data_IF_778508693644
#
_entry.id   IF_778508693644
#
_cell.length_a   1.000
_cell.length_b   1.000
_cell.length_c   1.000
_cell.angle_alpha   90.00
_cell.angle_beta   90.00
_cell.angle_gamma   90.00
#
_symmetry.space_group_name_H-M   'P 1'
#
loop_
_entity.id
_entity.type
_entity.pdbx_description
1 polymer ?
#
# COMPACT_ATOMS: atom_id res chain seq x y z
N UNK A 1 52.68 -53.95 -0.10
CA UNK A 1 52.36 -53.79 1.24
C UNK A 1 50.98 -53.80 0.87
N UNK A 2 50.72 -55.30 0.67
CA UNK A 2 49.57 -56.35 1.71
C UNK A 2 48.00 -55.84 1.77
N UNK A 3 47.42 -56.00 0.69
CA UNK A 3 46.20 -57.14 1.26
C UNK A 3 45.17 -57.65 2.10
N UNK A 4 44.09 -57.62 1.92
CA UNK A 4 43.11 -58.32 1.54
C UNK A 4 41.36 -57.77 2.13
N UNK A 5 40.72 -58.36 1.09
CA UNK A 5 39.43 -58.20 1.62
C UNK A 5 38.95 -58.78 2.59
N UNK A 6 37.98 -59.19 3.31
CA UNK A 6 36.84 -60.29 3.09
C UNK A 6 35.57 -60.39 4.01
N UNK A 7 34.19 -60.59 3.02
CA UNK A 7 32.36 -60.92 3.31
C UNK A 7 32.28 -61.91 4.23
N UNK A 8 32.10 -62.08 4.99
CA UNK A 8 30.90 -63.43 5.85
C UNK A 8 29.55 -63.11 5.56
N UNK A 9 28.90 -64.06 5.04
CA UNK A 9 27.49 -64.45 5.03
C UNK A 9 27.33 -66.00 6.12
N UNK A 10 26.19 -65.83 6.26
CA UNK A 10 25.06 -66.88 6.46
C UNK A 10 25.77 -68.33 8.26
N UNK A 11 24.59 -68.12 8.87
CA UNK A 11 24.00 -69.48 9.22
C UNK A 11 22.42 -69.24 9.95
N UNK A 12 21.36 -69.29 8.93
CA UNK A 12 20.60 -71.24 8.58
C UNK A 12 20.45 -71.71 10.29
N UNK A 13 19.01 -71.57 10.97
CA UNK A 13 19.03 -72.66 11.98
C UNK A 13 17.55 -73.14 11.17
N UNK A 14 17.04 -74.47 11.66
CA UNK A 14 16.44 -75.20 11.15
C UNK A 14 15.56 -75.06 11.94
N UNK A 15 14.07 -75.12 11.08
CA UNK A 15 12.62 -75.51 11.45
C UNK A 15 12.89 -76.44 12.52
N UNK A 16 11.93 -76.62 13.29
CA UNK A 16 10.86 -77.62 14.30
C UNK A 16 9.22 -77.80 13.98
N UNK A 17 8.89 -78.38 13.27
CA UNK A 17 7.13 -78.12 13.00
C UNK A 17 6.61 -79.15 14.54
N UNK A 18 5.21 -78.30 14.90
CA UNK A 18 4.60 -78.17 15.65
C UNK A 18 3.52 -78.72 15.16
N UNK A 19 2.45 -79.37 14.92
CA UNK A 19 1.16 -79.52 14.43
C UNK A 19 0.30 -78.98 15.51
N UNK A 20 -0.44 -77.80 15.72
CA UNK A 20 -1.75 -78.06 16.86
C UNK A 20 -2.87 -77.80 15.99
N UNK A 21 -3.89 -78.46 16.52
CA UNK A 21 -5.38 -78.62 15.56
C UNK A 21 -5.70 -77.18 15.59
N UNK A 22 -6.81 -77.36 14.22
CA UNK A 22 -8.17 -76.20 14.10
C UNK A 22 -9.20 -75.85 15.50
N UNK A 23 -9.27 -74.83 15.36
CA UNK A 23 -10.71 -74.42 16.18
C UNK A 23 -10.64 -73.05 15.22
N UNK A 24 -11.93 -73.11 14.13
CA UNK A 24 -12.58 -72.47 13.80
C UNK A 24 -13.62 -71.73 14.05
N UNK A 25 -13.46 -70.47 15.04
CA UNK A 25 -13.71 -69.62 15.56
C UNK A 25 -14.68 -68.46 14.52
N UNK A 26 -15.90 -68.82 14.19
CA UNK A 26 -16.67 -68.18 13.06
C UNK A 26 -17.46 -66.87 13.70
N UNK A 27 -16.57 -66.37 13.80
CA UNK A 27 -16.92 -64.89 14.31
C UNK A 27 -18.18 -64.28 13.57
N UNK A 28 -19.42 -63.69 14.34
CA UNK A 28 -20.33 -63.89 13.02
C UNK A 28 -20.20 -61.96 12.69
N UNK A 29 -20.13 -62.01 11.33
CA UNK A 29 -19.76 -60.19 10.43
C UNK A 29 -21.12 -59.89 11.06
N UNK A 30 -21.48 -58.86 12.35
CA UNK A 30 -22.21 -58.18 12.46
C UNK A 30 -22.00 -56.90 11.53
N UNK A 31 -22.82 -57.09 10.07
CA UNK A 31 -22.36 -55.69 9.58
C UNK A 31 -22.90 -54.50 10.25
N UNK A 32 -22.07 -53.63 11.20
CA UNK A 32 -22.99 -52.55 11.71
C UNK A 32 -22.88 -51.75 10.50
N UNK A 33 -23.71 -51.54 9.84
CA UNK A 33 -24.47 -50.24 9.03
C UNK A 33 -23.66 -48.87 9.57
N UNK A 34 -22.66 -48.59 9.76
CA UNK A 34 -22.68 -47.04 10.31
C UNK A 34 -23.18 -46.24 9.31
N UNK A 35 -24.04 -45.80 9.68
CA UNK A 35 -24.74 -44.43 9.42
C UNK A 35 -24.00 -43.51 9.84
N UNK A 36 -23.34 -43.05 8.83
CA UNK A 36 -23.12 -41.64 9.29
C UNK A 36 -23.68 -40.86 9.44
N UNK A 37 -24.81 -40.75 10.23
CA UNK A 37 -25.15 -39.76 11.33
C UNK A 37 -24.78 -38.10 10.40
N UNK A 38 -24.74 -37.57 9.69
CA UNK A 38 -24.85 -35.89 9.55
C UNK A 38 -25.35 -35.43 10.20
N UNK A 39 -24.68 -35.59 11.32
CA UNK A 39 -25.08 -34.53 12.61
C UNK A 39 -24.80 -33.21 11.83
N UNK A 40 -25.56 -32.44 11.22
CA UNK A 40 -25.79 -31.04 10.56
C UNK A 40 -24.46 -30.13 11.70
N UNK A 41 -23.37 -29.68 11.82
CA UNK A 41 -23.12 -28.51 12.04
C UNK A 41 -23.23 -27.86 11.16
N UNK A 42 -23.99 -26.95 10.55
CA UNK A 42 -24.16 -25.92 9.94
C UNK A 42 -23.95 -24.63 11.19
N UNK A 43 -23.06 -23.95 10.79
CA UNK A 43 -22.54 -22.52 11.79
C UNK A 43 -21.14 -22.72 12.11
N UNK A 44 -20.66 -21.35 11.37
CA UNK A 44 -19.24 -21.22 11.21
C UNK A 44 -18.47 -22.27 10.54
N UNK A 45 -18.27 -22.61 9.25
CA UNK A 45 -17.33 -23.02 8.47
C UNK A 45 -16.09 -21.81 8.73
N UNK A 46 -14.93 -22.81 8.94
CA UNK A 46 -13.60 -21.44 8.19
C UNK A 46 -13.46 -19.92 8.20
N UNK A 47 -14.07 -19.48 9.64
CA UNK A 47 -13.91 -17.95 9.37
C UNK A 47 -12.02 -17.55 10.01
N UNK A 48 -11.57 -16.86 8.98
CA UNK A 48 -10.19 -16.67 9.03
C UNK A 48 -10.12 -15.35 10.14
N UNK A 49 -11.04 -14.72 10.55
CA UNK A 49 -11.07 -13.76 11.35
C UNK A 49 -12.08 -13.79 12.76
N UNK A 50 -12.03 -13.22 13.46
CA UNK A 50 -13.38 -12.52 14.91
C UNK A 50 -13.64 -11.41 14.73
N UNK A 51 -14.62 -10.78 14.98
CA UNK A 51 -14.91 -9.74 15.64
C UNK A 51 -15.99 -10.15 16.74
N UNK A 52 -15.41 -9.50 17.76
CA UNK A 52 -15.85 -10.24 19.59
C UNK A 52 -17.07 -8.42 19.07
N UNK A 53 -17.93 -8.56 20.40
CA UNK A 53 -19.13 -7.57 20.53
C UNK A 53 -18.96 -6.43 20.24
N UNK A 54 -17.64 -5.94 21.12
CA UNK A 54 -17.46 -4.50 20.65
C UNK A 54 -16.36 -4.31 19.46
N UNK A 55 -16.79 -4.98 18.23
CA UNK A 55 -16.65 -4.70 17.15
C UNK A 55 -15.22 -4.67 17.26
N UNK A 56 -14.44 -5.11 17.50
CA UNK A 56 -12.93 -5.39 18.01
C UNK A 56 -12.30 -6.32 16.85
N UNK A 57 -11.48 -6.62 15.99
CA UNK A 57 -11.09 -7.54 15.73
C UNK A 57 -9.97 -8.05 16.45
N UNK A 58 -10.32 -9.20 16.65
CA UNK A 58 -9.58 -10.28 17.65
C UNK A 58 -8.16 -10.89 16.48
N UNK A 59 -6.97 -10.25 16.58
CA UNK A 59 -5.55 -10.72 16.21
C UNK A 59 -5.31 -11.95 15.33
N UNK A 60 -5.40 -12.09 14.14
CA UNK A 60 -5.16 -13.03 13.45
C UNK A 60 -3.97 -13.95 13.95
N UNK A 61 -3.83 -15.33 14.46
CA UNK A 61 -2.93 -16.04 14.55
C UNK A 61 -2.52 -16.96 13.32
N UNK A 62 -1.68 -17.55 13.20
CA UNK A 62 -1.22 -18.67 11.92
C UNK A 62 -1.69 -18.38 10.92
N UNK A 63 -1.64 -16.51 10.80
CA UNK A 63 -1.38 -15.89 9.33
C UNK A 63 -0.11 -16.43 8.21
N UNK A 64 0.58 -16.77 8.76
CA UNK A 64 2.03 -17.20 8.30
C UNK A 64 2.12 -18.49 7.48
N UNK A 65 0.65 -18.94 7.99
CA UNK A 65 0.43 -20.55 6.79
C UNK A 65 -0.45 -20.54 6.19
N UNK A 66 -1.14 -18.78 5.70
CA UNK A 66 -1.89 -18.45 4.37
C UNK A 66 -1.13 -18.21 3.06
N UNK A 67 -2.21 -18.26 2.43
CA UNK A 67 -1.39 -18.00 0.95
C UNK A 67 -0.18 -16.69 1.04
N UNK A 68 0.57 -16.52 0.75
CA UNK A 68 1.84 -15.58 0.51
C UNK A 68 1.53 -14.67 -1.00
N UNK A 69 1.07 -13.70 -1.02
CA UNK A 69 0.60 -12.79 -2.50
C UNK A 69 1.87 -11.99 -2.85
N UNK A 70 2.93 -11.70 -1.83
CA UNK A 70 3.89 -10.32 -2.45
C UNK A 70 4.61 -9.86 -1.07
N UNK A 71 5.80 -9.10 -1.27
CA UNK A 71 6.43 -8.20 -0.24
C UNK A 71 6.71 -7.06 -1.16
N UNK A 72 6.00 -5.70 -1.57
CA UNK A 72 6.51 -4.79 -1.39
C UNK A 72 7.41 -4.03 -0.59
N UNK A 73 8.25 -3.03 -0.66
CA UNK A 73 9.32 -2.72 -0.04
C UNK A 73 8.67 -0.77 -0.36
N UNK A 74 9.32 -0.66 0.83
CA UNK A 74 9.35 1.16 0.65
C UNK A 74 10.25 1.54 1.85
N UNK A 75 11.77 1.31 1.46
CA UNK A 75 13.04 1.62 2.18
C UNK A 75 12.81 2.33 2.73
N UNK A 76 13.56 2.89 4.04
CA UNK A 76 13.48 4.46 4.82
C UNK A 76 14.44 5.23 3.68
N UNK A 77 15.69 4.72 3.31
CA UNK A 77 16.90 5.22 2.64
C UNK A 77 16.19 6.03 1.14
N UNK A 78 14.81 5.39 1.15
CA UNK A 78 14.55 6.03 -0.54
C UNK A 78 13.40 6.93 -0.27
N UNK A 79 13.22 6.95 1.27
CA UNK A 79 11.65 7.51 1.47
C UNK A 79 12.34 8.71 2.92
N UNK A 80 13.34 9.71 2.76
CA UNK A 80 13.56 10.97 3.49
C UNK A 80 13.92 10.42 4.84
N UNK A 81 14.33 9.33 5.25
CA UNK A 81 14.61 8.38 6.21
C UNK A 81 13.84 7.51 7.22
N UNK A 82 12.30 8.00 6.63
CA UNK A 82 11.40 7.85 7.21
C UNK A 82 9.86 7.35 6.59
N UNK A 83 9.61 6.18 5.83
CA UNK A 83 8.51 5.81 5.22
C UNK A 83 7.84 5.48 5.83
N UNK A 84 6.21 5.95 5.17
CA UNK A 84 5.20 5.51 5.89
C UNK A 84 4.94 4.70 6.38
N UNK A 85 5.51 3.46 6.08
CA UNK A 85 4.75 2.02 6.06
C UNK A 85 6.67 1.14 6.14
N UNK A 86 7.37 1.13 6.66
CA UNK A 86 8.43 0.70 7.55
C UNK A 86 8.83 -0.69 7.59
N UNK A 87 9.34 -1.58 6.84
CA UNK A 87 10.11 -1.11 5.05
C UNK A 87 9.35 -2.17 4.13
N UNK A 88 9.65 -3.57 4.20
CA UNK A 88 9.16 -4.84 3.83
C UNK A 88 8.27 -5.14 3.92
N UNK A 89 6.60 -5.44 3.24
CA UNK A 89 5.23 -5.54 3.86
C UNK A 89 5.17 -6.90 2.98
N UNK A 90 5.30 -8.53 4.08
CA UNK A 90 4.67 -9.46 3.45
C UNK A 90 3.36 -9.43 3.28
N UNK A 91 2.60 -9.76 2.23
CA UNK A 91 1.38 -10.18 2.58
C UNK A 91 1.18 -11.56 1.96
N UNK A 92 -0.57 -11.72 3.47
CA UNK A 92 -1.10 -13.14 3.17
C UNK A 92 -2.30 -12.57 2.84
N UNK A 93 -3.25 -13.59 1.86
CA UNK A 93 -4.62 -13.79 2.22
C UNK A 93 -5.03 -15.41 2.26
N UNK A 94 -5.85 -15.34 3.22
CA UNK A 94 -6.83 -16.06 3.49
C UNK A 94 -7.33 -17.51 2.71
N UNK A 95 -6.75 -18.53 2.51
CA UNK A 95 -7.11 -19.68 1.59
C UNK A 95 -7.89 -19.64 1.04
N UNK A 96 -9.21 -19.64 1.74
CA UNK A 96 -10.26 -19.93 1.27
C UNK A 96 -10.99 -18.65 0.34
N UNK A 97 -10.43 -17.67 0.48
CA UNK A 97 -11.19 -16.30 0.08
C UNK A 97 -9.50 -16.42 -1.88
N UNK A 98 -8.44 -16.59 -1.48
CA UNK A 98 -7.42 -17.63 -2.73
C UNK A 98 -8.15 -18.35 -3.55
N UNK A 99 -8.74 -18.92 -2.73
CA UNK A 99 -9.54 -19.85 -4.16
C UNK A 99 -10.73 -19.65 -4.54
N UNK A 100 -11.46 -19.09 -3.78
CA UNK A 100 -12.36 -18.05 -4.59
C UNK A 100 -11.96 -16.98 -5.83
N UNK A 101 -10.65 -16.34 -5.32
CA UNK A 101 -10.64 -15.63 -6.34
C UNK A 101 -9.88 -16.15 -7.41
N UNK A 102 -9.28 -17.51 -7.18
CA UNK A 102 -8.45 -18.18 -8.34
C UNK A 102 -9.75 -18.39 -9.28
N UNK A 103 -10.80 -19.10 -8.42
CA UNK A 103 -12.20 -19.18 -9.78
C UNK A 103 -12.45 -18.35 -10.12
N UNK A 104 -13.18 -17.09 -9.31
CA UNK A 104 -14.07 -16.12 -9.70
C UNK A 104 -13.08 -14.68 -10.58
N UNK A 105 -11.73 -14.60 -9.72
CA UNK A 105 -11.58 -13.26 -10.27
C UNK A 105 -11.93 -11.91 -8.80
N UNK A 106 -12.74 -12.67 -8.01
CA UNK A 106 -13.58 -11.38 -6.79
C UNK A 106 -13.02 -11.90 -5.46
N UNK A 107 -12.88 -10.95 -4.61
CA UNK A 107 -13.04 -11.26 -3.98
C UNK A 107 -14.13 -11.55 -2.80
N UNK A 108 -14.06 -12.91 -1.98
CA UNK A 108 -15.74 -12.62 -1.65
C UNK A 108 -16.19 -12.33 -0.24
N UNK A 109 -17.27 -11.69 0.39
CA UNK A 109 -17.28 -11.81 1.52
C UNK A 109 -16.78 -12.15 2.30
N UNK A 110 -16.22 -11.79 3.77
CA UNK A 110 -15.37 -12.59 4.48
C UNK A 110 -13.78 -12.71 4.47
N UNK A 111 -13.37 -12.09 3.26
CA UNK A 111 -11.85 -12.02 2.75
C UNK A 111 -11.13 -11.35 3.78
N UNK A 112 -10.08 -11.83 4.49
CA UNK A 112 -8.76 -11.38 5.07
C UNK A 112 -8.03 -11.02 4.61
N UNK A 113 -6.67 -9.96 4.76
CA UNK A 113 -5.54 -10.34 4.15
C UNK A 113 -5.22 -9.95 5.44
N UNK A 114 -3.63 -9.80 5.33
CA UNK A 114 -2.42 -9.63 6.63
C UNK A 114 -1.68 -8.86 6.30
N UNK A 115 -1.38 -7.98 6.21
CA UNK A 115 0.49 -6.91 5.78
C UNK A 115 1.01 -7.43 7.17
N UNK A 116 2.10 -8.25 7.46
CA UNK A 116 3.40 -8.20 8.39
C UNK A 116 4.18 -7.48 7.54
N UNK A 117 4.91 -6.37 8.58
CA UNK A 117 6.24 -5.71 8.21
C UNK A 117 7.41 -6.33 9.03
N UNK A 118 8.03 -5.84 7.94
CA UNK A 118 9.68 -6.17 8.73
C UNK A 118 10.64 -5.39 7.97
N UNK A 119 11.72 -4.50 9.01
CA UNK A 119 13.04 -3.96 8.37
C UNK A 119 14.38 -4.35 7.37
N UNK A 120 14.33 -3.04 6.81
CA UNK A 120 15.71 -3.63 5.97
C UNK A 120 16.51 -3.88 7.51
N UNK A 121 17.35 -5.62 7.17
CA UNK A 121 17.92 -5.58 7.98
C UNK A 121 19.58 -6.25 7.55
N UNK A 122 19.71 -5.70 5.96
CA UNK A 122 20.53 -5.27 5.82
C UNK A 122 20.86 -5.13 4.07
N UNK A 123 21.94 -4.10 3.32
CA UNK A 123 21.76 -3.87 2.19
C UNK A 123 22.50 -4.77 0.99
N UNK A 124 23.13 -5.68 2.00
CA UNK A 124 24.13 -6.99 0.97
C UNK A 124 23.88 -7.99 1.51
N UNK A 125 24.30 -9.08 1.14
CA UNK A 125 24.11 -10.60 0.94
C UNK A 125 24.99 -10.95 0.12
N UNK A 126 25.31 -12.74 0.27
CA UNK A 126 26.38 -13.33 -0.48
C UNK A 126 25.61 -13.23 -2.00
N UNK A 127 24.02 -13.10 -2.23
CA UNK A 127 23.48 -13.15 -3.49
C UNK A 127 23.88 -11.72 -3.96
N UNK A 128 24.48 -10.34 -3.69
CA UNK A 128 24.80 -9.48 -3.73
C UNK A 128 24.33 -8.62 -3.01
N UNK A 129 24.25 -7.14 -3.88
CA UNK A 129 23.53 -5.60 -2.95
C UNK A 129 22.24 -5.61 -3.24
N UNK A 130 21.34 -5.20 -2.42
CA UNK A 130 19.99 -5.19 -2.32
C UNK A 130 19.55 -4.75 -0.77
N UNK A 131 18.07 -5.35 -0.68
CA UNK A 131 17.58 -5.31 0.64
C UNK A 131 17.20 -6.21 1.08
N UNK A 132 17.26 -6.81 2.07
CA UNK A 132 17.28 -7.96 2.87
C UNK A 132 16.65 -7.74 4.20
N UNK A 133 15.54 -8.73 4.39
CA UNK A 133 14.20 -8.50 5.70
C UNK A 133 15.09 -8.87 6.58
N UNK A 134 14.90 -7.98 7.38
CA UNK A 134 15.53 -8.03 9.24
C UNK A 134 14.33 -8.38 10.08
N UNK A 135 14.16 -7.74 11.04
CA UNK A 135 13.51 -7.91 12.48
C UNK A 135 11.86 -7.09 12.20
N UNK A 136 11.06 -8.37 12.88
CA UNK A 136 9.15 -7.63 12.40
C UNK A 136 9.16 -5.94 12.89
N UNK A 137 8.18 -5.50 12.22
CA UNK A 137 7.97 -4.17 12.61
C UNK A 137 6.50 -3.75 12.50
N UNK A 138 5.60 -4.23 12.13
CA UNK A 138 4.54 -3.92 12.69
C UNK A 138 3.18 -5.38 11.44
N UNK A 139 2.20 -5.00 12.32
CA UNK A 139 1.34 -5.59 11.94
C UNK A 139 -0.24 -5.43 11.71
N UNK A 140 -0.76 -5.71 10.21
CA UNK A 140 -1.80 -4.89 9.97
C UNK A 140 -3.23 -6.17 9.34
N UNK A 141 -4.21 -6.12 9.18
CA UNK A 141 -5.26 -6.54 8.62
C UNK A 141 -6.13 -5.27 8.00
N UNK A 142 -6.87 -6.29 6.72
CA UNK A 142 -7.85 -5.35 5.89
C UNK A 142 -8.89 -6.71 5.96
N UNK A 143 -10.19 -6.30 6.10
CA UNK A 143 -11.13 -7.30 6.35
C UNK A 143 -12.35 -7.06 5.01
N UNK A 144 -13.31 -7.91 3.88
CA UNK A 144 -13.96 -7.40 3.97
C UNK A 144 -15.09 -8.04 4.38
N UNK A 145 -16.10 -7.27 4.56
CA UNK A 145 -17.56 -8.01 4.97
C UNK A 145 -18.59 -6.95 5.37
N UNK A 146 -20.08 -7.48 4.62
CA UNK A 146 -20.78 -6.56 4.38
C UNK A 146 -21.87 -6.61 6.11
N UNK A 147 -21.17 -7.86 6.74
CA UNK A 147 -22.17 -8.16 8.22
C UNK A 147 -21.70 -7.09 8.91
N UNK A 148 -20.31 -6.45 9.12
CA UNK A 148 -19.17 -5.91 10.07
C UNK A 148 -19.27 -4.71 9.52
N UNK A 149 -18.81 -4.46 8.20
CA UNK A 149 -18.72 -3.28 7.43
C UNK A 149 -19.81 -2.49 6.73
N UNK A 150 -20.91 -2.76 7.06
CA UNK A 150 -21.78 -1.99 5.63
C UNK A 150 -22.09 -1.05 4.86
N UNK A 151 -20.99 0.06 6.10
CA UNK A 151 -20.96 1.05 5.50
C UNK A 151 -19.80 1.75 5.63
N UNK A 152 -19.17 0.75 5.24
CA UNK A 152 -17.47 0.68 4.97
C UNK A 152 -17.30 0.89 3.16
N UNK A 153 -16.98 1.95 2.33
CA UNK A 153 -16.53 1.59 1.29
C UNK A 153 -16.02 0.75 0.70
N UNK A 154 -16.82 -0.06 -0.01
CA UNK A 154 -16.55 -1.34 -0.63
C UNK A 154 -17.17 -2.97 0.66
N UNK A 155 -17.24 -2.53 1.26
CA UNK A 155 -17.63 -3.35 3.18
C UNK A 155 -15.86 -3.32 3.62
N UNK A 156 -14.82 -2.65 3.22
CA UNK A 156 -13.40 -3.18 3.76
C UNK A 156 -13.06 -1.96 4.80
N UNK A 157 -12.57 -2.62 5.94
CA UNK A 157 -12.26 -2.00 6.98
C UNK A 157 -10.95 -2.76 7.19
N UNK A 158 -9.93 -1.31 7.78
CA UNK A 158 -8.35 -1.69 8.30
C UNK A 158 -8.04 -1.72 9.30
N UNK A 159 -7.46 -2.64 10.00
CA UNK A 159 -6.48 -2.62 11.62
C UNK A 159 -5.19 -2.87 11.62
N UNK A 160 -4.92 -2.22 12.79
CA UNK A 160 -3.70 -1.95 13.00
C UNK A 160 -3.47 -3.17 14.18
N UNK A 161 -2.49 -3.53 14.69
CA UNK A 161 -2.46 -4.02 15.92
C UNK A 161 -0.64 -3.37 16.56
N UNK A 162 0.12 -3.02 16.06
CA UNK A 162 1.20 -2.73 16.36
C UNK A 162 1.26 -1.19 17.09
N UNK A 163 2.03 -0.91 18.20
CA UNK A 163 1.88 0.09 19.09
C UNK A 163 3.60 0.40 18.39
N UNK A 164 3.33 1.45 17.55
CA UNK A 164 4.63 1.88 16.52
C UNK A 164 5.63 2.65 17.70
N UNK A 165 5.59 2.74 18.93
CA UNK A 165 6.26 3.36 20.01
C UNK A 165 7.23 2.25 20.73
N UNK A 166 6.37 1.33 20.70
CA UNK A 166 6.76 -0.05 21.86
C UNK A 166 7.09 -1.22 21.33
N UNK A 167 6.80 -1.12 19.93
CA UNK A 167 7.22 -2.59 18.91
C UNK A 167 6.20 -3.66 19.79
N UNK A 168 5.18 -3.68 20.69
CA UNK A 168 4.15 -4.06 21.21
C UNK A 168 3.00 -4.67 19.88
N UNK A 169 2.30 -5.91 20.86
CA UNK A 169 1.27 -6.10 19.35
C UNK A 169 0.00 -6.52 20.60
N UNK A 170 -1.19 -5.41 20.23
CA UNK A 170 -2.33 -5.90 20.87
C UNK A 170 -2.68 -7.07 20.73
N UNK A 171 -3.60 -7.84 21.34
CA UNK A 171 -4.42 -8.80 21.06
C UNK A 171 -5.76 -8.47 20.47
N UNK A 172 -6.25 -7.38 20.56
CA UNK A 172 -7.53 -6.92 19.63
C UNK A 172 -7.25 -5.44 19.13
N UNK A 173 -7.99 -5.01 18.43
CA UNK A 173 -8.20 -3.36 17.99
C UNK A 173 -9.29 -3.29 17.09
N UNK A 174 -9.72 -2.03 16.73
CA UNK A 174 -10.97 -1.02 16.25
C UNK A 174 -10.83 -1.24 14.87
N UNK A 175 -11.42 -1.33 13.97
CA UNK A 175 -11.21 -1.09 12.50
C UNK A 175 -10.87 0.71 12.50
N UNK A 176 -10.00 1.08 11.80
CA UNK A 176 -9.50 2.22 11.27
C UNK A 176 -10.79 3.33 10.84
N UNK A 177 -11.22 4.74 11.34
CA UNK A 177 -11.96 5.32 10.38
C UNK A 177 -12.15 5.32 8.94
N UNK A 178 -13.15 5.13 8.15
CA UNK A 178 -13.13 5.11 6.52
C UNK A 178 -12.00 5.87 5.42
N UNK A 179 -12.12 7.44 6.20
CA UNK A 179 -11.41 8.49 5.42
C UNK A 179 -9.87 8.25 5.80
N UNK A 180 -8.97 7.19 6.76
CA UNK A 180 -7.64 6.89 6.89
C UNK A 180 -7.26 6.32 5.90
N UNK A 181 -7.70 5.17 5.43
CA UNK A 181 -7.64 3.92 4.86
C UNK A 181 -8.38 3.92 3.13
N UNK A 182 -9.64 3.96 3.59
CA UNK A 182 -10.36 3.29 2.60
C UNK A 182 -10.25 4.09 1.01
N UNK A 183 -9.98 5.83 1.21
CA UNK A 183 -9.56 6.54 0.48
C UNK A 183 -8.77 6.25 -0.61
N UNK A 184 -7.71 6.11 0.22
CA UNK A 184 -6.09 5.47 -0.74
C UNK A 184 -6.27 4.49 -1.52
N UNK A 185 -6.77 3.08 -0.90
CA UNK A 185 -7.29 1.79 -1.25
C UNK A 185 -8.14 1.76 -2.55
N UNK A 186 -9.15 2.75 -2.55
CA UNK A 186 -10.45 2.84 -3.71
C UNK A 186 -9.88 3.46 -4.49
N UNK A 187 -9.08 4.48 -4.40
CA UNK A 187 -8.66 5.41 -5.61
C UNK A 187 -7.38 4.59 -6.32
N UNK A 188 -6.26 4.05 -5.54
CA UNK A 188 -5.07 3.13 -5.82
C UNK A 188 -5.00 1.75 -6.28
N UNK A 189 -5.76 1.48 -5.13
CA UNK A 189 -5.77 -0.44 -5.47
C UNK A 189 -6.38 -0.53 -6.92
N UNK A 190 -5.64 -1.56 -8.07
CA UNK A 190 -6.33 -1.99 -9.03
C UNK A 190 -7.41 -2.76 -9.35
N UNK A 191 -7.57 -3.44 -7.97
CA UNK A 191 -8.94 -4.28 -7.56
C UNK A 191 -9.59 -4.39 -6.49
N UNK A 192 -10.27 -3.92 -6.24
CA UNK A 192 -11.55 -3.88 -5.19
C UNK A 192 -10.68 -3.65 -3.80
N UNK A 193 -10.20 -2.47 -3.88
CA UNK A 193 -9.65 -2.12 -2.48
C UNK A 193 -7.95 -2.54 -2.16
N UNK A 194 -7.68 -3.69 -2.83
CA UNK A 194 -6.84 -4.62 -2.82
C UNK A 194 -5.56 -4.03 -3.56
N UNK A 195 -4.19 -3.46 -3.94
CA UNK A 195 -3.29 -2.97 -4.36
C UNK A 195 -2.64 -4.89 -5.02
N UNK A 196 -3.33 -5.02 -6.17
CA UNK A 196 -3.28 -6.42 -7.03
C UNK A 196 -1.92 -6.01 -7.73
N UNK A 197 -1.47 -4.61 -8.54
CA UNK A 197 -0.27 -4.54 -9.16
C UNK A 197 0.75 -4.90 -8.32
N UNK A 198 0.68 -5.14 -7.07
CA UNK A 198 2.22 -5.22 -6.30
C UNK A 198 2.02 -6.78 -5.70
N UNK A 199 0.97 -7.59 -5.95
CA UNK A 199 0.61 -8.81 -5.67
C UNK A 199 0.55 -9.75 -6.88
N UNK A 200 2.11 -10.55 -7.32
CA UNK A 200 1.80 -10.97 -8.45
C UNK A 200 1.22 -12.46 -8.29
N UNK A 201 1.50 -13.25 -7.57
CA UNK A 201 0.47 -14.59 -7.16
C UNK A 201 -0.98 -14.17 -7.52
N UNK A 202 -1.81 -13.48 -6.80
CA UNK A 202 -2.76 -13.09 -7.30
C UNK A 202 -3.26 -12.56 -8.60
N UNK A 203 -2.57 -11.46 -9.39
CA UNK A 203 -2.29 -11.69 -10.53
C UNK A 203 -2.84 -12.53 -11.50
N UNK A 204 -1.53 -13.52 -11.28
CA UNK A 204 -1.45 -15.04 -11.91
C UNK A 204 -2.41 -15.62 -11.68
N UNK A 205 -3.45 -15.69 -10.26
CA UNK A 205 -4.37 -16.65 -10.04
C UNK A 205 -5.56 -16.08 -10.49
N UNK A 206 -5.90 -14.61 -11.04
CA UNK A 206 -7.36 -14.14 -11.13
C UNK A 206 -8.02 -14.80 -12.32
N UNK A 207 -9.36 -15.84 -11.64
CA UNK A 207 -9.98 -15.87 -12.46
C UNK A 207 -9.91 -17.50 -13.23
N UNK A 208 -8.58 -17.86 -13.00
CA UNK A 208 -8.27 -18.55 -14.06
C UNK A 208 -9.13 -20.23 -13.87
N UNK A 209 -9.55 -20.51 -12.99
CA UNK A 209 -10.62 -21.34 -12.39
C UNK A 209 -9.60 -22.64 -11.71
N UNK A 210 -10.23 -23.56 -11.77
CA UNK A 210 -9.64 -24.97 -10.73
C UNK A 210 -9.09 -25.63 -11.35
N UNK A 211 -8.71 -25.42 -12.94
CA UNK A 211 -8.00 -26.73 -13.86
C UNK A 211 -6.96 -26.19 -13.79
N UNK A 212 -7.01 -24.64 -13.78
CA UNK A 212 -5.42 -24.06 -14.01
C UNK A 212 -4.68 -24.07 -12.86
N UNK A 213 -3.44 -24.56 -12.45
CA UNK A 213 -2.66 -24.43 -12.04
C UNK A 213 -1.39 -22.86 -12.12
N UNK A 214 -1.92 -21.96 -11.12
CA UNK A 214 -1.54 -20.65 -11.53
C UNK A 214 -0.01 -20.60 -11.59
N UNK A 215 0.79 -21.05 -10.61
CA UNK A 215 2.09 -21.13 -10.65
C UNK A 215 2.55 -21.71 -12.07
N UNK A 216 1.94 -22.56 -13.12
CA UNK A 216 2.50 -23.27 -14.36
C UNK A 216 2.01 -21.92 -15.25
N UNK A 217 0.76 -21.43 -15.25
CA UNK A 217 0.22 -20.38 -16.05
C UNK A 217 1.11 -19.26 -16.24
N UNK A 218 1.53 -18.73 -14.80
CA UNK A 218 2.29 -17.47 -15.17
C UNK A 218 2.99 -17.07 -16.14
N UNK A 219 3.14 -16.14 -17.00
CA UNK A 219 4.27 -15.68 -17.70
C UNK A 219 5.67 -15.44 -17.01
N UNK A 220 6.81 -16.19 -17.27
CA UNK A 220 7.93 -15.75 -16.46
C UNK A 220 9.43 -15.03 -17.59
N UNK A 221 9.17 -13.91 -17.10
CA UNK A 221 10.16 -13.18 -17.76
C UNK A 221 11.80 -13.45 -17.73
N UNK A 222 12.13 -13.82 -19.06
CA UNK A 222 13.80 -14.39 -18.26
C UNK A 222 14.74 -13.12 -17.79
N UNK A 223 15.46 -13.13 -17.26
CA UNK A 223 16.44 -11.94 -16.51
C UNK A 223 17.26 -11.65 -17.52
N UNK A 224 17.18 -10.44 -17.96
CA UNK A 224 17.74 -9.47 -18.92
C UNK A 224 18.96 -8.73 -17.93
N UNK A 225 20.14 -8.85 -18.14
CA UNK A 225 21.19 -7.90 -17.65
C UNK A 225 20.88 -6.38 -17.77
N UNK A 226 20.36 -6.13 -19.09
CA UNK A 226 20.12 -4.88 -19.08
C UNK A 226 18.92 -4.39 -18.80
N UNK A 227 18.53 -5.04 -17.68
CA UNK A 227 17.73 -5.06 -16.75
C UNK A 227 16.10 -4.33 -16.96
N UNK A 228 15.34 -5.23 -17.41
CA UNK A 228 13.90 -4.99 -16.98
C UNK A 228 13.65 -6.68 -17.14
N UNK A 229 12.63 -7.16 -16.57
CA UNK A 229 11.99 -8.29 -16.72
C UNK A 229 10.23 -7.25 -17.59
N UNK A 230 10.26 -7.57 -19.05
CA UNK A 230 9.11 -6.87 -19.95
C UNK A 230 7.61 -7.02 -19.51
N UNK A 231 7.00 -5.76 -19.19
CA UNK A 231 6.11 -6.21 -18.74
C UNK A 231 5.27 -6.15 -20.22
N UNK A 232 4.05 -7.12 -20.14
CA UNK A 232 3.61 -7.69 -20.98
C UNK A 232 3.65 -6.86 -22.35
N UNK A 233 3.67 -6.85 -23.50
CA UNK A 233 2.86 -6.22 -24.61
C UNK A 233 1.86 -5.55 -24.65
N UNK A 234 0.54 -6.14 -24.01
CA UNK A 234 -0.67 -5.27 -23.48
C UNK A 234 -0.29 -3.70 -22.99
N UNK A 235 0.64 -4.16 -22.40
CA UNK A 235 1.02 -3.20 -21.43
C UNK A 235 2.14 -2.24 -22.15
N UNK A 236 2.95 -2.34 -23.40
CA UNK A 236 3.76 -1.65 -23.69
C UNK A 236 3.38 -0.99 -24.87
N UNK A 237 2.05 -1.20 -25.99
CA UNK A 237 1.57 -0.48 -26.66
C UNK A 237 0.94 0.72 -26.46
N UNK A 238 0.45 0.93 -25.22
CA UNK A 238 0.84 2.46 -23.59
C UNK A 238 1.73 3.07 -23.74
N UNK A 239 2.71 2.70 -23.90
CA UNK A 239 4.12 3.21 -23.63
C UNK A 239 5.30 4.10 -24.47
N UNK A 240 4.81 4.17 -25.74
CA UNK A 240 6.04 4.08 -27.21
C UNK A 240 5.73 5.81 -26.94
N UNK A 241 4.85 6.60 -26.14
CA UNK A 241 5.53 8.14 -26.69
C UNK A 241 5.91 8.63 -25.02
N UNK A 242 6.92 9.13 -25.09
CA UNK A 242 8.30 9.51 -24.01
C UNK A 242 8.09 8.41 -22.42
N UNK A 243 8.51 8.80 -21.51
CA UNK A 243 8.22 8.09 -20.25
C UNK A 243 7.29 8.59 -19.48
N UNK A 244 5.91 7.56 -19.44
CA UNK A 244 5.09 7.79 -19.21
C UNK A 244 5.06 8.59 -17.48
N UNK A 245 4.85 9.86 -17.18
CA UNK A 245 4.40 10.33 -16.23
C UNK A 245 3.70 9.90 -15.17
N UNK A 246 4.46 9.71 -14.16
CA UNK A 246 3.11 8.24 -13.24
C UNK A 246 2.27 8.57 -12.80
N UNK A 247 0.83 8.04 -13.44
CA UNK A 247 -0.58 8.90 -13.22
C UNK A 247 -0.80 9.32 -12.09
N UNK A 248 -0.19 9.45 -10.96
CA UNK A 248 -0.53 10.40 -9.63
C UNK A 248 0.23 11.74 -9.23
N UNK A 249 1.20 11.69 -10.41
CA UNK A 249 1.11 13.64 -10.91
C UNK A 249 0.84 13.95 -11.95
N UNK A 250 0.14 13.42 -12.90
CA UNK A 250 -0.98 13.65 -14.11
C UNK A 250 -2.40 14.56 -12.87
N UNK A 251 -3.11 15.60 -13.51
CA UNK A 251 -4.13 15.92 -13.71
C UNK A 251 -5.07 15.14 -13.96
N UNK A 252 -6.06 15.27 -12.96
CA UNK A 252 -7.50 14.72 -13.51
C UNK A 252 -8.68 15.38 -13.34
N UNK A 253 -8.58 17.10 -13.69
CA UNK A 253 -9.52 18.23 -14.09
C UNK A 253 -8.83 19.19 -15.06
N UNK A 254 -9.67 19.32 -15.84
CA UNK A 254 -9.12 20.40 -16.56
C UNK A 254 -9.04 22.36 -15.83
N UNK A 255 -7.63 22.43 -15.88
CA UNK A 255 -7.43 23.70 -15.36
C UNK A 255 -8.14 25.11 -16.07
N UNK A 256 -9.49 25.41 -15.34
CA UNK A 256 -9.79 26.53 -16.31
C UNK A 256 -9.20 27.69 -16.42
N UNK A 257 -9.52 28.82 -17.47
CA UNK A 257 -8.93 30.55 -17.62
C UNK A 257 -9.68 30.85 -16.22
N UNK A 258 -9.08 30.94 -15.43
CA UNK A 258 -9.01 32.44 -14.20
C UNK A 258 -8.38 33.49 -14.03
N UNK A 259 -8.70 34.18 -13.71
CA UNK A 259 -8.06 35.28 -13.18
C UNK A 259 -7.66 35.48 -11.82
N UNK A 260 -6.65 35.27 -11.41
CA UNK A 260 -5.54 34.66 -10.49
C UNK A 260 -4.60 36.11 -10.33
N UNK A 261 -4.38 36.25 -9.21
CA UNK A 261 -3.07 37.39 -8.74
C UNK A 261 -1.54 36.62 -9.09
N UNK A 262 -1.43 34.95 -9.26
CA UNK A 262 -0.21 34.34 -9.71
C UNK A 262 -0.92 33.72 -11.02
N UNK A 263 -0.02 33.71 -12.06
CA UNK A 263 -0.37 32.83 -13.25
C UNK A 263 -0.23 31.21 -13.35
N UNK A 264 -1.17 30.88 -13.94
CA UNK A 264 -1.10 29.50 -13.84
C UNK A 264 -0.18 28.62 -14.78
N UNK A 265 0.22 29.29 -15.98
CA UNK A 265 1.02 28.43 -16.91
C UNK A 265 2.20 28.38 -16.65
N UNK A 266 3.02 26.85 -16.67
CA UNK A 266 4.46 26.96 -16.33
C UNK A 266 5.34 27.81 -16.07
N UNK A 267 5.77 28.31 -17.36
CA UNK A 267 7.07 29.69 -18.09
C UNK A 267 6.37 30.76 -16.97
N UNK A 268 5.00 30.84 -17.11
CA UNK A 268 4.56 32.27 -16.59
C UNK A 268 4.57 32.45 -15.30
N UNK A 269 4.72 31.42 -14.36
CA UNK A 269 4.15 31.04 -13.35
C UNK A 269 5.89 30.84 -12.51
N UNK A 270 6.70 30.28 -13.51
CA UNK A 270 7.94 29.92 -12.86
C UNK A 270 8.46 31.60 -12.96
N UNK A 271 8.71 32.02 -13.78
CA UNK A 271 8.89 33.42 -13.87
C UNK A 271 8.63 34.75 -12.87
N UNK A 272 7.47 34.41 -11.76
CA UNK A 272 6.85 35.06 -11.32
C UNK A 272 7.03 34.91 -9.82
N UNK A 273 7.58 33.42 -10.23
CA UNK A 273 8.11 33.09 -8.43
C UNK A 273 9.59 33.16 -8.53
N UNK A 274 10.42 33.08 -9.76
CA UNK A 274 11.67 34.21 -9.48
C UNK A 274 11.84 35.77 -9.47
N UNK A 275 10.81 36.42 -9.80
CA UNK A 275 10.89 37.41 -9.41
C UNK A 275 9.83 37.93 -7.94
N UNK A 276 9.81 37.01 -7.22
CA UNK A 276 9.29 37.06 -6.06
C UNK A 276 8.29 37.82 -5.48
N UNK A 277 7.11 38.39 -6.28
CA UNK A 277 6.15 39.13 -5.90
C UNK A 277 5.08 38.57 -4.67
N UNK A 278 5.29 37.45 -4.58
CA UNK A 278 4.24 36.97 -3.64
C UNK A 278 5.13 36.77 -2.67
N UNK A 279 6.33 37.40 -2.18
CA UNK A 279 6.56 38.04 -0.81
C UNK A 279 5.73 39.10 -0.44
N UNK A 280 4.98 39.55 -0.73
CA UNK A 280 4.42 40.93 -0.84
C UNK A 280 3.00 40.17 -0.16
N UNK A 281 2.46 38.78 0.04
CA UNK A 281 1.91 38.74 0.15
C UNK A 281 0.90 38.51 1.98
N UNK A 282 -0.16 38.91 2.68
CA UNK A 282 0.04 39.78 4.04
C UNK A 282 0.02 38.35 4.60
N UNK A 283 -0.04 37.52 4.43
CA UNK A 283 0.12 36.41 5.27
C UNK A 283 1.29 35.77 4.89
N UNK A 284 2.52 35.79 5.59
CA UNK A 284 3.81 35.20 5.42
C UNK A 284 4.48 34.34 6.68
N UNK A 285 5.31 33.74 6.44
CA UNK A 285 6.19 33.37 7.75
C UNK A 285 7.45 34.24 7.81
N UNK A 286 7.97 34.34 8.87
CA UNK A 286 9.09 35.41 9.12
C UNK A 286 10.45 34.37 8.52
N UNK A 287 10.46 33.51 9.71
CA UNK A 287 11.33 32.36 9.60
C UNK A 287 10.95 30.93 9.16
N UNK A 288 12.10 30.42 8.49
CA UNK A 288 12.04 28.69 7.76
C UNK A 288 11.55 27.89 9.15
N UNK A 289 10.87 26.93 8.69
CA UNK A 289 10.40 26.09 9.33
C UNK A 289 10.93 24.50 8.64
N UNK A 290 10.77 23.22 9.23
CA UNK A 290 11.08 22.21 8.90
C UNK A 290 9.79 21.33 8.25
N UNK A 291 9.96 21.28 7.07
CA UNK A 291 8.73 20.81 6.56
C UNK A 291 8.12 19.42 7.06
N UNK A 292 7.23 18.81 7.09
CA UNK A 292 5.88 18.07 8.12
C UNK A 292 5.86 16.91 6.75
N UNK A 293 5.86 17.34 5.58
CA UNK A 293 5.65 16.97 4.42
C UNK A 293 6.64 16.65 2.98
N UNK A 294 6.29 15.56 1.87
CA UNK A 294 7.50 15.22 0.66
C UNK A 294 7.40 16.79 0.29
N UNK A 295 8.07 17.24 -0.09
CA UNK A 295 8.65 19.13 -0.82
C UNK A 295 9.86 18.72 -0.71
N UNK A 296 10.46 18.07 -1.85
CA UNK A 296 12.31 17.32 -1.71
C UNK A 296 12.63 16.15 -0.95
N UNK A 297 12.80 16.98 0.43
CA UNK A 297 12.89 15.57 1.71
C UNK A 297 12.09 16.19 2.85
N UNK A 298 12.36 15.14 3.56
CA UNK A 298 11.42 15.53 5.22
C UNK A 298 12.36 16.37 5.99
N UNK A 299 12.27 17.09 7.08
CA UNK A 299 12.36 18.41 8.03
C UNK A 299 13.52 19.40 7.14
N UNK A 300 13.67 19.06 5.89
CA UNK A 300 14.61 20.53 5.04
C UNK A 300 13.51 21.71 4.96
N UNK A 301 14.07 22.83 5.12
CA UNK A 301 13.91 24.57 5.27
C UNK A 301 12.54 24.61 4.64
N UNK A 302 11.06 24.86 4.84
CA UNK A 302 10.44 25.88 3.91
C UNK A 302 9.46 26.93 4.85
N UNK A 303 9.17 28.05 4.18
CA UNK A 303 8.44 28.93 4.37
C UNK A 303 7.69 29.17 3.61
N UNK A 304 6.20 29.35 3.93
CA UNK A 304 5.11 29.73 3.68
C UNK A 304 4.46 31.07 3.55
N UNK A 305 3.71 31.33 2.50
CA UNK A 305 3.16 32.63 1.72
C UNK A 305 1.87 32.73 1.61
N UNK A 306 0.45 33.51 1.61
CA UNK A 306 -0.51 33.04 1.60
C UNK A 306 -1.10 34.43 1.30
N UNK A 307 -1.52 34.43 0.43
CA UNK A 307 -2.57 35.40 -0.52
C UNK A 307 -3.40 36.09 0.18
N UNK A 308 -4.10 37.29 0.08
CA UNK A 308 -4.92 38.14 0.89
C UNK A 308 -6.31 36.87 1.38
N UNK A 309 -6.87 36.84 -0.27
CA UNK A 309 -8.21 35.62 -0.15
C UNK A 309 -8.33 34.43 1.21
N UNK A 310 -6.82 33.86 0.93
CA UNK A 310 -6.99 32.19 1.93
C UNK A 310 -6.48 33.12 2.86
N UNK A 311 -6.30 34.23 3.49
CA UNK A 311 -5.23 34.17 4.69
C UNK A 311 -6.95 35.05 5.46
N UNK A 312 -7.84 35.34 4.69
CA UNK A 312 -9.13 35.89 5.26
C UNK A 312 -10.24 34.98 5.72
N UNK A 313 -9.81 33.80 4.77
CA UNK A 313 -10.55 32.78 5.01
C UNK A 313 -10.20 31.78 5.72
N UNK A 314 -8.76 31.72 6.64
CA UNK A 314 -8.60 31.16 7.20
C UNK A 314 -8.66 31.51 8.75
N UNK A 315 -8.69 33.10 8.79
CA UNK A 315 -9.12 33.70 9.86
C UNK A 315 -11.01 33.89 10.36
N UNK A 316 -11.44 33.66 9.11
CA UNK A 316 -12.59 33.54 9.23
C UNK A 316 -13.23 32.19 9.74
N UNK A 317 -12.09 31.51 9.47
CA UNK A 317 -12.55 29.81 9.63
C UNK A 317 -13.82 29.08 8.39
N UNK A 318 -13.43 29.17 7.48
CA UNK A 318 -14.30 28.99 6.41
C UNK A 318 -14.51 27.25 6.39
N UNK A 319 -14.87 26.68 6.00
CA UNK A 319 -14.97 24.92 5.77
C UNK A 319 -14.42 24.97 4.71
N UNK A 320 -14.79 25.84 3.23
CA UNK A 320 -13.90 26.11 2.13
C UNK A 320 -13.58 27.50 1.50
N UNK A 321 -12.47 27.00 1.11
CA UNK A 321 -11.76 28.36 0.79
C UNK A 321 -11.83 29.08 -0.74
N UNK A 322 -12.07 30.30 -0.58
CA UNK A 322 -12.78 30.54 -1.94
C UNK A 322 -11.77 30.95 -3.49
N UNK A 323 -12.18 30.37 -4.24
CA UNK A 323 -11.64 30.69 -5.92
C UNK A 323 -10.97 31.99 -5.28
N UNK A 324 -9.57 31.85 -5.85
CA UNK A 324 -8.79 33.15 -5.92
C UNK A 324 -8.18 32.90 -4.86
N UNK A 325 -7.93 31.74 -3.96
CA UNK A 325 -6.79 31.56 -2.64
C UNK A 325 -5.61 30.85 -3.22
N UNK A 326 -4.69 31.30 -2.77
CA UNK A 326 -3.23 31.15 -3.03
C UNK A 326 -2.34 30.67 -2.27
N UNK A 327 -1.74 29.61 -1.77
CA UNK A 327 -0.44 29.53 -1.18
C UNK A 327 0.74 29.25 -1.98
N UNK A 328 2.04 29.67 -1.44
CA UNK A 328 3.13 29.55 -2.53
C UNK A 328 3.93 28.84 -1.15
N UNK A 329 4.90 27.84 -1.29
CA UNK A 329 5.66 27.32 -0.21
C UNK A 329 7.28 27.56 -0.88
N UNK A 330 8.31 28.29 -0.26
CA UNK A 330 9.88 28.41 -1.10
C UNK A 330 9.91 26.64 -0.28
N UNK A 331 10.89 26.15 -1.00
CA UNK A 331 11.85 25.06 -0.47
C UNK A 331 13.53 25.23 -0.77
N UNK A 332 13.92 24.72 0.52
CA UNK A 332 15.30 24.97 0.90
C UNK A 332 16.23 23.73 0.98
N UNK A 333 17.30 23.44 0.96
CA UNK A 333 18.36 22.34 1.17
C UNK A 333 18.77 22.73 2.91
N UNK A 334 19.38 21.71 3.38
CA UNK A 334 19.87 22.03 4.73
C UNK A 334 20.96 23.39 4.80
N UNK A 335 21.83 23.29 3.65
CA UNK A 335 22.33 24.90 3.83
C UNK A 335 21.71 26.21 3.47
N UNK A 336 19.84 26.26 3.59
CA UNK A 336 19.11 27.04 3.30
C UNK A 336 19.15 27.94 2.16
N UNK A 337 19.93 27.15 0.92
CA UNK A 337 19.66 27.48 -0.59
C UNK A 337 18.36 27.03 -1.01
N UNK A 338 17.69 27.84 -1.62
CA UNK A 338 16.11 28.74 -2.25
C UNK A 338 16.34 26.77 -3.21
N UNK A 339 15.83 25.77 -3.25
CA UNK A 339 15.57 25.21 -4.36
C UNK A 339 14.46 24.74 -4.79
N UNK A 340 13.63 25.30 -4.80
CA UNK A 340 12.07 25.33 -5.45
C UNK A 340 11.06 25.36 -4.83
N UNK A 341 10.11 26.14 -5.57
CA UNK A 341 8.62 25.77 -4.82
C UNK A 341 7.47 25.32 -5.24
N UNK A 342 6.46 25.06 -4.10
CA UNK A 342 5.71 24.12 -4.31
C UNK A 342 4.15 25.41 -4.00
N UNK A 343 3.21 25.25 -5.32
CA UNK A 343 1.87 26.38 -5.08
C UNK A 343 0.96 25.54 -5.51
N UNK A 344 -0.40 26.16 -4.58
CA UNK A 344 -1.14 25.70 -4.83
C UNK A 344 -2.42 26.63 -5.07
N UNK A 345 -3.40 26.86 -6.13
CA UNK A 345 -4.66 28.07 -6.38
C UNK A 345 -5.83 27.27 -6.25
N UNK A 346 -6.63 27.63 -5.69
CA UNK A 346 -7.96 27.31 -5.90
C UNK A 346 -8.90 28.20 -6.91
N UNK A 347 -9.04 26.98 -7.97
CA UNK A 347 -9.46 27.23 -9.51
C UNK A 347 -11.14 27.54 -9.62
N UNK A 348 -11.50 26.27 -8.26
CA UNK A 348 -13.26 26.57 -8.48
C UNK A 348 -13.81 26.78 -7.22
N UNK A 349 -15.02 26.63 -6.98
CA UNK A 349 -15.98 27.19 -5.65
C UNK A 349 -15.64 25.66 -4.87
N UNK A 350 -15.97 24.39 -5.22
CA UNK A 350 -15.94 23.64 -4.91
C UNK A 350 -14.33 22.49 -4.89
N UNK A 351 -13.70 22.17 -3.61
CA UNK A 351 -12.97 21.25 -3.72
C UNK A 351 -12.43 20.35 -4.75
N UNK A 352 -14.07 19.72 -4.20
CA UNK A 352 -14.14 18.46 -5.16
C UNK A 352 -12.91 17.10 -5.36
N UNK A 353 -12.64 16.69 -4.16
CA UNK A 353 -11.28 16.01 -4.36
C UNK A 353 -9.99 16.41 -4.85
N UNK A 354 -9.60 17.55 -4.27
CA UNK A 354 -8.46 18.29 -5.14
C UNK A 354 -8.85 18.84 -6.39
N UNK A 355 -9.68 18.11 -7.23
CA UNK A 355 -10.12 19.11 -8.50
C UNK A 355 -10.39 20.45 -8.43
N UNK A 356 -11.33 20.65 -7.27
CA UNK A 356 -10.96 22.35 -7.58
C UNK A 356 -9.61 22.96 -7.27
N UNK A 357 -8.63 22.56 -7.02
CA UNK A 357 -7.19 23.10 -6.50
C UNK A 357 -6.51 22.71 -8.22
N UNK A 358 -5.35 23.83 -8.48
CA UNK A 358 -4.47 23.99 -9.35
C UNK A 358 -3.45 23.57 -8.37
N UNK A 359 -2.54 22.64 -8.43
CA UNK A 359 -0.86 22.07 -7.87
C UNK A 359 0.02 22.31 -8.82
N UNK A 360 1.13 22.21 -8.26
CA UNK A 360 2.74 21.83 -8.90
C UNK A 360 3.71 22.52 -7.93
N UNK A 361 4.74 21.78 -8.11
CA UNK A 361 6.15 21.80 -7.42
C UNK A 361 7.19 21.52 -8.55
N UNK A 362 8.02 23.10 -7.79
CA UNK A 362 8.99 23.08 -9.14
C UNK A 362 10.27 22.93 -8.26
N UNK A 363 10.91 21.43 -8.92
CA UNK A 363 12.11 20.77 -7.94
C UNK A 363 13.21 21.59 -7.83
N UNK A 364 13.42 22.47 -8.56
CA UNK A 364 15.18 23.64 -9.24
C UNK A 364 14.32 24.95 -9.12
N UNK A 365 14.87 25.84 -8.36
CA UNK A 365 14.59 27.24 -8.67
C UNK A 365 15.49 28.06 -9.87
N UNK A 366 16.25 26.94 -11.04
CA UNK A 366 16.46 27.38 -11.94
C UNK A 366 16.48 26.94 -13.42
N UNK A 367 15.33 25.83 -13.53
CA UNK A 367 15.08 25.21 -14.04
C UNK A 367 13.32 24.61 -14.08
N UNK A 368 12.47 25.29 -14.53
CA UNK A 368 11.17 25.82 -14.99
C UNK A 368 10.82 23.73 -15.41
N UNK A 369 11.85 23.41 -16.56
CA UNK A 369 10.97 22.46 -16.32
C UNK A 369 11.29 21.14 -15.47
N UNK A 370 11.73 21.12 -14.47
CA UNK A 370 11.46 20.47 -13.58
C UNK A 370 10.35 20.77 -12.48
N UNK A 371 9.57 20.69 -12.72
CA UNK A 371 7.96 20.99 -12.82
C UNK A 371 7.74 19.43 -12.33
N UNK A 372 6.72 19.17 -11.24
CA UNK A 372 5.75 17.87 -10.94
C UNK A 372 4.54 18.58 -10.42
N UNK A 373 3.67 17.69 -11.15
CA UNK A 373 2.41 17.65 -10.81
C UNK A 373 1.42 19.21 -11.30
N UNK A 374 1.82 19.76 -12.49
CA UNK A 374 1.02 20.99 -12.89
C UNK A 374 -0.72 20.79 -13.63
N UNK A 375 -1.45 21.43 -12.92
CA UNK A 375 -3.01 21.15 -13.33
C UNK A 375 -4.00 20.54 -11.76
N UNK A 376 -4.65 21.16 -12.17
CA UNK A 376 -5.51 20.20 -11.52
C UNK A 376 -6.37 19.15 -10.75
N UNK A 377 -6.47 18.88 -9.73
CA UNK A 377 -6.52 17.57 -9.23
C UNK A 377 -5.53 16.38 -8.99
N UNK A 378 -4.62 16.99 -9.25
CA UNK A 378 -3.31 15.96 -9.12
C UNK A 378 -2.81 15.08 -7.75
N UNK A 379 -2.84 14.13 -7.93
CA UNK A 379 -3.23 12.99 -6.92
C UNK A 379 -2.20 12.90 -5.90
N UNK A 380 -0.94 12.88 -6.53
CA UNK A 380 -0.07 12.92 -5.49
C UNK A 380 0.15 14.62 -4.15
N UNK A 381 -0.38 15.11 -4.53
CA UNK A 381 -0.63 16.45 -4.18
C UNK A 381 -1.89 16.61 -2.98
N UNK A 382 -3.33 15.86 -3.77
CA UNK A 382 -4.04 16.36 -3.19
C UNK A 382 -3.99 14.96 -1.83
N UNK A 383 -3.39 14.23 -1.88
CA UNK A 383 -3.66 12.95 -1.48
C UNK A 383 -2.78 12.92 0.16
N UNK A 384 -1.89 14.02 -0.49
CA UNK A 384 -0.90 14.19 1.31
C UNK A 384 -1.80 15.54 1.67
N UNK A 385 -2.33 16.37 1.16
CA UNK A 385 -3.30 17.67 1.13
C UNK A 385 -4.62 17.67 2.33
N UNK A 386 -5.12 16.48 1.44
CA UNK A 386 -6.30 15.88 2.12
C UNK A 386 -7.13 16.30 3.97
N UNK A 387 -5.70 16.09 4.52
CA UNK A 387 -5.88 16.32 5.84
C UNK A 387 -6.16 17.73 6.42
N UNK A 388 -5.63 18.49 5.87
CA UNK A 388 -5.52 20.06 5.88
C UNK A 388 -7.28 20.60 5.47
N UNK A 389 -7.62 22.01 6.26
CA UNK A 389 -8.39 22.52 6.07
C UNK A 389 -8.45 23.15 4.93
N UNK A 390 -9.51 22.19 4.04
CA UNK A 390 -9.81 22.33 2.96
C UNK A 390 -8.58 22.31 1.64
N UNK A 391 -7.78 21.43 1.96
CA UNK A 391 -6.20 21.00 1.07
C UNK A 391 -5.49 21.78 2.23
N UNK A 392 -5.74 22.93 2.73
CA UNK A 392 -4.55 24.28 3.29
C UNK A 392 -3.68 23.31 4.73
N UNK A 393 -2.68 22.76 4.39
CA UNK A 393 -1.63 21.91 5.69
C UNK A 393 -1.26 23.13 6.42
N UNK A 394 -1.01 23.99 6.29
CA UNK A 394 -0.18 24.98 6.95
C UNK A 394 -0.91 25.65 8.18
N UNK A 395 -0.28 25.72 9.36
CA UNK A 395 -0.84 25.77 10.30
C UNK A 395 -1.48 27.85 10.36
N UNK A 396 -1.99 28.48 10.90
CA UNK A 396 -2.50 30.09 10.44
C UNK A 396 -3.26 30.42 12.17
N UNK A 397 -2.33 31.45 12.40
CA UNK A 397 -1.96 32.30 11.47
C UNK A 397 -0.48 31.71 11.46
N UNK A 398 0.10 32.71 10.21
CA UNK A 398 1.14 32.28 10.79
C UNK A 398 2.13 32.33 11.24
N UNK A 399 4.06 32.32 11.61
CA UNK A 399 4.78 32.90 12.63
C UNK A 399 5.99 33.59 11.40
#
# INVERSE_FOLDING_TARGET
MSTTQIVSARAFGKLATASVALFVLSAPLFLTSCEKSTAQAEGKANAFFEINADGELIRPTGYRTWVYVGTPLTPNDMNGGAATFPEFHSVYIDPVSYDHYRTTGEFPDGTILVKEMSLVGSKTASSGAGYFMGEFSGLEATIKSKEHFPDAPGNWAYFTFTNPKEGTLADKTKAHPSSSCNACHETQAQDDFVFTQYYPVLRAAKGVGDEVVPENGAERTASNPEGTAAISDADAEASAEQPAVDPQWLPTAETPEVDLEVPLEREALFAYLKEGKYKDFPAKETDMHPSVGPHLDYSWPVRVFMNKIVADSMTAGNDQHPKGSVVIKELFDNDKNLTGWAVMAKTHDDTDMGKGWYWTEFTSAVDATKEVGGGNGVPGCFGCHFAGKDMVRSHFPLK
#
